data_IF_165383051855
#
_entry.id   IF_165383051855
#
_cell.length_a   1.000
_cell.length_b   1.000
_cell.length_c   1.000
_cell.angle_alpha   90.00
_cell.angle_beta   90.00
_cell.angle_gamma   90.00
#
_symmetry.space_group_name_H-M   'P 1'
#
loop_
_entity.id
_entity.type
_entity.pdbx_description
1 polymer ?
#
# COMPACT_ATOMS: atom_id res chain seq x y z
N UNK A 1 -13.78 9.11 11.86
CA UNK A 1 -12.15 9.12 12.04
C UNK A 1 -11.25 10.27 11.51
N UNK A 2 -12.56 11.33 11.27
CA UNK A 2 -11.95 12.70 10.60
C UNK A 2 -10.51 12.71 9.81
N UNK A 3 -10.39 11.49 8.69
CA UNK A 3 -9.36 11.32 7.54
C UNK A 3 -9.36 12.18 6.54
N UNK A 4 -8.26 12.90 5.92
CA UNK A 4 -8.76 13.52 5.18
C UNK A 4 -8.75 12.87 3.97
N UNK A 5 -9.46 13.41 3.13
CA UNK A 5 -9.49 12.52 1.59
C UNK A 5 -8.18 12.80 0.80
N UNK A 6 -7.03 13.57 0.83
CA UNK A 6 -6.25 14.21 0.48
C UNK A 6 -4.73 13.57 0.79
N UNK A 7 -5.00 13.01 2.07
CA UNK A 7 -3.85 12.05 2.55
C UNK A 7 -4.28 10.79 1.37
N UNK A 8 -4.73 10.56 0.99
CA UNK A 8 -4.73 9.43 -0.34
C UNK A 8 -3.09 8.95 -0.96
N UNK A 9 -2.74 7.50 -0.80
CA UNK A 9 -2.11 6.92 -1.27
C UNK A 9 -2.43 5.88 -1.87
N UNK A 10 -1.83 5.55 -3.25
CA UNK A 10 -2.34 4.65 -4.37
C UNK A 10 -0.97 3.60 -4.06
N UNK A 11 -1.92 2.00 -4.10
CA UNK A 11 -0.75 0.81 -4.11
C UNK A 11 -1.50 0.46 -5.01
N UNK A 12 -0.91 0.08 -6.08
CA UNK A 12 -1.09 -1.18 -7.35
C UNK A 12 -0.40 -2.47 -7.39
N UNK A 13 0.59 -2.84 -6.46
CA UNK A 13 1.23 -4.59 -5.69
C UNK A 13 0.32 -4.75 -5.29
N UNK A 14 0.02 -6.20 -5.45
CA UNK A 14 -0.84 -7.36 -5.03
C UNK A 14 -0.63 -7.28 -3.26
N UNK A 15 -0.52 -6.73 -2.48
CA UNK A 15 -0.49 -7.19 -0.99
C UNK A 15 -1.10 -6.65 0.00
N UNK A 16 -2.53 -6.73 -0.25
CA UNK A 16 -3.32 -6.59 0.61
C UNK A 16 -4.03 -7.91 0.68
N UNK A 17 -5.18 -8.41 2.13
CA UNK A 17 -5.95 -9.11 2.19
C UNK A 17 -6.71 -9.36 1.08
N UNK A 18 -7.01 -8.64 0.59
CA UNK A 18 -8.14 -8.24 -1.17
C UNK A 18 -7.14 -7.96 -2.42
N UNK A 19 -6.42 -9.50 -2.80
CA UNK A 19 -5.30 -9.06 -3.71
C UNK A 19 -5.67 -9.03 -5.03
N UNK A 20 -6.89 -9.69 -5.03
CA UNK A 20 -7.21 -9.94 -6.04
C UNK A 20 -8.41 -8.96 -7.73
N UNK A 21 -8.34 -7.79 -6.87
CA UNK A 21 -9.04 -7.12 -7.62
C UNK A 21 -7.69 -6.17 -7.80
N UNK A 22 -6.65 -5.69 -7.24
CA UNK A 22 -6.15 -5.00 -7.22
C UNK A 22 -4.94 -5.32 -8.65
N UNK A 23 -4.75 -4.07 -9.46
CA UNK A 23 -4.06 -4.25 -10.75
C UNK A 23 -3.41 -2.39 -10.76
N UNK A 24 -2.41 -1.89 -11.61
CA UNK A 24 -2.29 -1.12 -11.91
C UNK A 24 -3.15 0.59 -12.20
N UNK A 25 -4.24 -0.72 -13.11
CA UNK A 25 -5.27 0.41 -13.72
C UNK A 25 -6.70 0.83 -12.31
N UNK A 26 -6.64 -0.11 -11.15
CA UNK A 26 -7.19 -0.31 -10.12
C UNK A 26 -6.72 -0.43 -8.87
N UNK A 27 -5.94 0.17 -8.37
CA UNK A 27 -5.03 0.12 -7.37
C UNK A 27 -5.99 0.43 -6.02
N UNK A 28 -5.37 0.01 -4.94
CA UNK A 28 -5.90 0.24 -3.44
C UNK A 28 -5.44 1.24 -3.05
N UNK A 29 -6.40 1.98 -2.59
CA UNK A 29 -6.03 3.66 -2.04
C UNK A 29 -6.12 3.65 -0.79
N UNK A 30 -5.12 4.34 -0.33
CA UNK A 30 -5.28 4.25 1.33
C UNK A 30 -5.03 5.45 2.08
N UNK A 31 -6.04 5.85 2.98
CA UNK A 31 -5.86 6.92 4.05
C UNK A 31 -6.12 6.83 4.88
N UNK A 32 -5.10 7.91 5.32
CA UNK A 32 -4.87 7.79 7.21
C UNK A 32 -4.44 9.40 7.63
N UNK A 33 -4.55 9.36 9.14
CA UNK A 33 -4.25 10.12 9.48
C UNK A 33 -3.14 9.69 10.60
N UNK A 34 -3.19 10.51 11.92
CA UNK A 34 -1.99 9.91 12.93
C UNK A 34 -2.37 8.79 13.82
N UNK A 35 -3.89 8.64 14.12
CA UNK A 35 -4.56 7.44 14.65
C UNK A 35 -5.67 6.40 14.39
N UNK A 36 -5.55 6.50 12.39
CA UNK A 36 -6.20 5.63 11.54
C UNK A 36 -5.78 5.94 10.56
N UNK A 37 -5.84 4.38 9.82
CA UNK A 37 -5.46 4.10 8.64
C UNK A 37 -6.93 3.17 7.99
N UNK A 38 -7.12 3.46 6.86
CA UNK A 38 -8.12 2.74 5.73
C UNK A 38 -7.99 3.03 4.51
N UNK A 39 -7.84 0.98 3.91
CA UNK A 39 -7.46 0.74 2.72
C UNK A 39 -9.01 0.38 1.98
N UNK A 40 -8.85 0.63 1.18
CA UNK A 40 -9.98 0.91 0.06
C UNK A 40 -9.39 0.13 -1.23
N UNK A 41 -9.90 -0.81 -1.77
CA UNK A 41 -9.91 -1.75 -3.11
C UNK A 41 -10.90 -1.16 -3.58
N UNK A 42 -11.22 -0.76 -5.04
CA UNK A 42 -12.58 -0.76 -5.90
C UNK A 42 -12.95 -1.94 -6.28
N UNK A 43 -14.52 -2.39 -6.19
CA UNK A 43 -14.64 -3.87 -6.41
C UNK A 43 -14.41 -5.07 -5.11
N UNK A 44 -13.39 -4.70 -4.51
CA UNK A 44 -13.26 -5.34 -2.88
C UNK A 44 -14.41 -5.67 -2.05
N UNK A 45 -14.74 -6.82 -1.53
CA UNK A 45 -15.81 -6.94 -0.31
C UNK A 45 -15.66 -6.10 1.05
N UNK A 46 -14.24 -5.29 1.19
CA UNK A 46 -14.09 -5.12 2.57
C UNK A 46 -13.93 -3.63 1.83
N UNK A 47 -13.63 -3.00 3.57
CA UNK A 47 -12.77 -1.79 3.77
C UNK A 47 -11.63 -2.23 4.52
N UNK A 48 -10.88 -2.07 4.84
CA UNK A 48 -9.38 -2.71 5.64
C UNK A 48 -9.53 -1.53 6.66
N UNK A 49 -8.96 -1.59 8.17
CA UNK A 49 -9.14 -0.72 8.70
C UNK A 49 -7.60 -0.91 9.46
N UNK A 50 -6.85 0.08 10.20
CA UNK A 50 -5.69 0.00 11.37
C UNK A 50 -5.96 1.35 12.31
N UNK A 51 -6.17 1.12 13.78
CA UNK A 51 -6.27 2.19 14.34
C UNK A 51 -5.44 1.90 15.58
N UNK A 52 -5.08 3.18 16.02
CA UNK A 52 -4.36 2.92 16.93
C UNK A 52 -4.76 2.95 18.53
N UNK A 53 -4.83 1.88 19.24
CA UNK A 53 -5.40 2.07 20.28
C UNK A 53 -4.62 2.03 21.87
N UNK A 54 -4.68 2.77 23.10
CA UNK A 54 -3.89 3.32 24.13
C UNK A 54 -3.62 2.25 24.43
N UNK A 55 -3.91 1.42 24.55
CA UNK A 55 -3.94 0.13 25.57
C UNK A 55 -3.24 -1.01 24.88
N UNK A 56 -4.08 -1.23 24.00
CA UNK A 56 -3.86 -2.74 23.02
C UNK A 56 -2.72 -2.78 21.94
N UNK A 57 -2.32 -1.11 21.78
CA UNK A 57 -1.18 -0.68 20.56
C UNK A 57 -2.39 -0.57 19.15
N UNK A 58 -1.66 -1.02 17.89
CA UNK A 58 -2.55 -1.65 16.97
C UNK A 58 -3.12 -2.60 16.66
N UNK A 59 -4.64 -1.84 16.37
CA UNK A 59 -5.98 -3.15 16.38
C UNK A 59 -6.20 -2.69 14.59
N UNK A 60 -6.89 -3.95 13.73
CA UNK A 60 -6.97 -4.08 12.70
C UNK A 60 -8.50 -4.30 12.71
N UNK A 61 -9.27 -3.48 12.08
CA UNK A 61 -10.76 -4.34 11.76
C UNK A 61 -10.91 -4.11 10.61
N UNK A 62 -12.00 -5.20 10.06
CA UNK A 62 -12.89 -5.16 8.32
C UNK A 62 -14.05 -4.95 8.88
N UNK A 63 -14.78 -3.65 7.68
CA UNK A 63 -15.63 -3.49 7.32
C UNK A 63 -16.08 -4.14 5.86
N UNK A 64 -17.43 -4.65 5.93
CA UNK A 64 -17.92 -5.35 4.19
C UNK A 64 -18.48 -3.56 3.87
N UNK A 65 -18.19 -3.68 2.66
CA UNK A 65 -18.92 -2.73 1.82
C UNK A 65 -20.14 -3.13 0.52
N UNK A 66 -20.63 -3.94 0.84
CA UNK A 66 -21.63 -4.92 0.45
C UNK A 66 -23.34 -4.19 1.31
N UNK A 67 -24.29 -3.42 0.74
CA UNK A 67 -25.16 -2.71 1.78
C UNK A 67 -26.03 -3.47 2.31
N UNK A 68 -25.72 -3.16 3.82
CA UNK A 68 -26.32 -4.09 4.61
C UNK A 68 -27.19 -3.23 5.60
N UNK A 69 -28.61 -3.83 5.82
CA UNK A 69 -29.71 -3.03 6.89
C UNK A 69 -29.01 -2.08 8.61
N UNK A 70 -27.65 -3.05 8.86
CA UNK A 70 -26.62 -2.94 10.03
C UNK A 70 -25.27 -2.72 9.21
N UNK A 71 -24.33 -1.94 9.50
CA UNK A 71 -22.65 -1.76 9.34
C UNK A 71 -22.17 -1.80 10.52
N UNK A 72 -21.64 -3.38 10.22
CA UNK A 72 -20.76 -4.07 11.48
C UNK A 72 -18.95 -3.62 11.00
N UNK A 73 -19.02 -3.14 11.78
CA UNK A 73 -17.34 -3.15 11.76
C UNK A 73 -16.74 -4.10 12.81
N UNK A 74 -16.32 -4.98 11.87
CA UNK A 74 -15.33 -6.59 12.69
C UNK A 74 -13.99 -6.03 12.77
N UNK A 75 -13.54 -6.61 14.07
CA UNK A 75 -12.02 -7.08 14.57
C UNK A 75 -11.42 -8.14 14.12
N UNK A 76 -10.22 -7.65 13.81
CA UNK A 76 -9.54 -9.33 12.95
C UNK A 76 -9.00 -9.83 14.28
N UNK A 77 -9.51 -11.07 14.07
CA UNK A 77 -8.86 -12.49 14.59
C UNK A 77 -7.90 -13.11 14.68
N UNK A 78 -6.79 -12.36 13.47
CA UNK A 78 -5.58 -12.85 13.64
C UNK A 78 -5.07 -12.99 12.01
N UNK A 79 -5.98 -12.51 11.00
CA UNK A 79 -5.55 -12.28 9.82
C UNK A 79 -4.72 -11.58 9.20
N UNK A 80 -4.84 -10.49 9.57
CA UNK A 80 -4.11 -9.40 9.53
C UNK A 80 -2.57 -9.50 10.47
N UNK A 81 -2.64 -10.09 11.37
CA UNK A 81 -1.84 -9.80 11.84
C UNK A 81 -0.34 -10.84 11.13
N UNK A 82 -1.02 -11.71 10.40
CA UNK A 82 -0.23 -12.74 9.96
C UNK A 82 1.08 -12.16 8.88
N UNK A 83 0.65 -11.10 8.51
CA UNK A 83 1.49 -10.05 7.88
C UNK A 83 2.09 -8.81 8.94
N UNK A 84 1.27 -8.81 9.44
CA UNK A 84 1.43 -6.95 10.75
C UNK A 84 1.94 -7.35 12.11
N UNK A 85 2.23 -8.74 12.28
CA UNK A 85 3.04 -9.13 13.45
C UNK A 85 3.71 -10.10 13.11
N UNK A 86 4.85 -10.40 12.68
CA UNK A 86 5.77 -11.56 12.55
C UNK A 86 6.93 -11.15 12.55
N UNK A 87 8.21 -12.18 12.15
CA UNK A 87 9.46 -11.80 12.26
C UNK A 87 10.33 -10.36 12.02
N UNK A 88 9.39 -9.89 11.10
CA UNK A 88 10.14 -8.30 10.25
C UNK A 88 9.74 -7.61 11.03
N UNK A 89 8.85 -7.46 11.46
CA UNK A 89 8.70 -6.29 12.82
C UNK A 89 8.17 -6.96 14.50
N UNK A 90 9.46 -7.51 14.53
CA UNK A 90 10.00 -8.14 15.59
C UNK A 90 8.74 -8.90 16.59
N UNK A 91 7.85 -9.33 15.87
CA UNK A 91 6.16 -9.69 16.52
C UNK A 91 5.38 -8.50 17.59
N UNK A 92 6.01 -7.46 16.91
CA UNK A 92 5.02 -6.35 17.44
C UNK A 92 3.97 -5.96 16.23
N UNK A 93 2.72 -5.90 16.90
CA UNK A 93 1.70 -5.13 15.23
C UNK A 93 2.10 -3.77 15.11
N UNK A 94 1.46 -3.86 13.80
CA UNK A 94 1.91 -2.63 13.14
C UNK A 94 1.42 -2.26 11.65
N UNK A 95 1.07 -0.84 11.50
CA UNK A 95 1.63 -0.54 10.16
C UNK A 95 2.61 -0.47 9.45
N UNK A 96 2.31 -1.57 8.23
CA UNK A 96 3.39 -1.73 7.55
C UNK A 96 3.77 -1.02 6.45
N UNK A 97 4.59 0.14 6.36
CA UNK A 97 5.00 0.18 4.55
C UNK A 97 5.75 -0.86 3.91
N UNK A 98 5.34 -1.73 3.08
CA UNK A 98 5.98 -2.66 2.03
C UNK A 98 6.25 -2.16 0.74
N UNK A 99 7.92 -2.30 0.27
CA UNK A 99 8.01 -1.99 -0.61
C UNK A 99 8.96 -2.93 -1.76
N UNK A 100 8.05 -3.14 -2.94
CA UNK A 100 9.00 -4.52 -3.37
C UNK A 100 8.70 -3.91 -4.88
N UNK A 101 9.66 -4.47 -5.97
CA UNK A 101 9.15 -4.84 -7.10
C UNK A 101 7.86 -5.62 -7.67
N UNK A 102 7.65 -4.99 -8.60
CA UNK A 102 6.15 -5.32 -9.18
C UNK A 102 5.89 -6.02 -10.92
N UNK A 103 5.60 -6.85 -11.52
CA UNK A 103 5.02 -6.95 -12.76
C UNK A 103 4.28 -6.04 -12.77
N UNK A 104 3.97 -5.87 -14.57
CA UNK A 104 2.80 -4.80 -15.29
C UNK A 104 1.53 -5.17 -14.78
N UNK A 105 1.35 -6.19 -14.22
CA UNK A 105 -0.08 -6.60 -13.68
C UNK A 105 -0.25 -6.23 -11.90
N UNK A 106 1.01 -5.77 -11.32
CA UNK A 106 1.12 -5.49 -10.00
C UNK A 106 1.12 -6.89 -8.97
N UNK A 107 1.68 -8.37 -9.35
CA UNK A 107 2.23 -9.13 -8.75
C UNK A 107 3.52 -8.72 -8.39
N UNK A 108 4.00 -9.21 -7.48
CA UNK A 108 5.06 -9.26 -6.72
C UNK A 108 6.19 -9.96 -7.28
N UNK A 109 7.65 -9.37 -7.88
CA UNK A 109 8.67 -9.92 -8.06
C UNK A 109 9.69 -10.52 -6.68
N UNK A 110 9.39 -11.20 -6.09
CA UNK A 110 10.03 -11.33 -4.80
C UNK A 110 11.34 -11.84 -4.95
N UNK A 111 11.74 -12.21 -5.97
CA UNK A 111 13.72 -12.59 -5.86
C UNK A 111 13.92 -10.95 -6.28
N UNK A 112 13.71 -9.90 -6.24
CA UNK A 112 14.32 -8.57 -6.61
C UNK A 112 14.54 -7.80 -5.25
N UNK A 113 13.83 -8.92 -4.38
CA UNK A 113 13.77 -7.97 -3.17
C UNK A 113 12.38 -7.58 -2.61
N UNK A 114 12.32 -7.30 -1.19
CA UNK A 114 11.00 -6.87 -0.52
C UNK A 114 11.63 -6.43 0.74
N UNK A 115 11.02 -5.20 0.66
CA UNK A 115 11.56 -4.26 1.65
C UNK A 115 10.61 -3.44 2.67
N UNK A 116 10.82 -3.84 4.23
CA UNK A 116 9.74 -2.73 4.70
C UNK A 116 10.35 -1.45 4.87
N UNK A 117 10.09 -0.55 4.84
CA UNK A 117 10.05 0.76 4.61
C UNK A 117 9.99 1.35 6.33
N UNK A 118 11.06 2.10 6.77
CA UNK A 118 11.57 2.95 7.99
C UNK A 118 11.59 4.35 7.68
N UNK A 119 12.05 5.35 8.92
CA UNK A 119 12.69 6.44 8.77
C UNK A 119 14.17 5.84 8.26
N UNK A 120 14.99 4.86 8.58
CA UNK A 120 16.02 4.18 7.88
C UNK A 120 16.30 4.21 6.88
N UNK A 121 15.30 3.26 6.31
CA UNK A 121 15.76 3.21 4.94
C UNK A 121 16.07 3.81 3.90
N UNK A 122 16.97 3.60 2.62
CA UNK A 122 17.28 4.40 1.92
C UNK A 122 16.21 4.64 1.02
N UNK A 123 16.04 5.69 0.29
CA UNK A 123 15.18 6.40 -0.59
C UNK A 123 15.11 5.87 -1.79
N UNK A 124 16.14 4.81 -2.53
CA UNK A 124 16.23 3.95 -3.75
C UNK A 124 15.56 2.79 -3.46
N UNK A 125 14.92 2.08 -2.11
CA UNK A 125 14.28 1.14 -1.78
C UNK A 125 12.70 1.79 -1.66
N UNK A 126 12.72 2.70 -1.40
CA UNK A 126 11.25 3.06 -0.91
C UNK A 126 10.28 3.23 -2.28
N UNK A 127 8.75 3.20 -1.73
CA UNK A 127 7.48 3.07 -2.68
C UNK A 127 7.33 2.23 -3.29
N UNK A 128 8.46 1.27 -3.81
CA UNK A 128 8.00 -0.06 -4.81
C UNK A 128 6.58 -0.43 -5.09
N UNK A 129 5.79 -0.53 -5.44
CA UNK A 129 4.42 -0.85 -5.68
C UNK A 129 3.34 0.02 -5.61
N UNK A 130 3.82 1.70 -5.12
CA UNK A 130 3.03 2.81 -4.98
C UNK A 130 3.35 3.67 -6.21
N UNK A 131 2.30 4.42 -6.54
CA UNK A 131 2.38 5.18 -7.35
C UNK A 131 2.44 6.64 -6.32
N UNK A 132 3.71 7.17 -6.82
CA UNK A 132 4.14 8.33 -6.42
C UNK A 132 4.32 9.44 -7.26
N UNK A 133 3.88 10.86 -6.67
CA UNK A 133 3.55 11.88 -7.96
C UNK A 133 4.45 12.93 -7.15
N UNK A 134 4.86 13.92 -7.79
CA UNK A 134 5.68 15.43 -7.16
C UNK A 134 6.87 15.24 -8.04
N UNK A 135 7.72 16.39 -7.62
CA UNK A 135 9.02 16.54 -7.96
C UNK A 135 9.92 16.05 -6.94
N UNK A 136 10.93 15.73 -7.36
CA UNK A 136 11.76 15.18 -6.17
C UNK A 136 13.35 15.40 -6.91
N UNK A 137 12.89 16.28 -7.80
CA UNK A 137 14.65 15.94 -8.71
C UNK A 137 15.53 15.18 -9.08
N UNK A 138 16.72 14.89 -8.45
CA UNK A 138 17.78 13.44 -8.73
C UNK A 138 17.48 12.31 -7.69
N UNK A 139 16.69 12.48 -6.91
CA UNK A 139 16.37 11.56 -6.18
C UNK A 139 15.63 10.61 -6.76
N UNK A 140 15.90 9.03 -6.64
CA UNK A 140 15.56 8.06 -7.07
C UNK A 140 14.49 6.62 -6.12
N UNK A 141 13.41 6.22 -6.58
CA UNK A 141 12.52 5.04 -5.46
C UNK A 141 12.63 4.44 -6.75
N UNK A 142 11.80 3.33 -5.73
CA UNK A 142 10.95 2.30 -6.39
C UNK A 142 9.51 2.81 -7.16
N UNK A 143 9.06 3.64 -6.74
CA UNK A 143 7.70 4.24 -6.99
C UNK A 143 7.33 3.91 -8.54
N UNK A 144 5.72 3.56 -9.44
CA UNK A 144 5.55 3.77 -10.45
C UNK A 144 6.70 2.99 -11.50
N UNK A 145 7.59 2.63 -10.89
CA UNK A 145 7.96 1.09 -11.77
C UNK A 145 7.91 -0.63 -11.82
N UNK A 146 7.75 -0.86 -13.02
CA UNK A 146 7.30 -2.20 -13.51
C UNK A 146 8.53 -3.06 -14.08
N UNK A 147 8.33 -4.39 -13.68
CA UNK A 147 9.66 -5.45 -13.79
C UNK A 147 8.58 -6.48 -14.55
N UNK A 148 9.88 -6.93 -15.08
CA UNK A 148 9.55 -8.43 -15.47
C UNK A 148 10.56 -9.13 -14.87
N UNK A 149 10.70 -10.60 -14.64
CA UNK A 149 10.79 -11.85 -14.54
C UNK A 149 12.86 -11.76 -14.72
N UNK A 150 12.72 -11.13 -16.22
CA UNK A 150 14.29 -11.30 -17.17
C UNK A 150 14.89 -9.98 -16.97
N UNK A 151 14.33 -8.85 -15.83
CA UNK A 151 14.89 -7.88 -15.62
C UNK A 151 16.45 -7.95 -14.87
N UNK A 152 17.16 -7.11 -15.46
CA UNK A 152 18.46 -6.86 -15.12
C UNK A 152 18.29 -5.91 -14.11
N UNK A 153 18.36 -5.67 -12.74
CA UNK A 153 18.32 -4.90 -11.75
C UNK A 153 19.49 -4.00 -11.66
N UNK A 154 20.71 -4.22 -12.12
CA UNK A 154 21.57 -3.13 -12.45
C UNK A 154 21.52 -2.34 -13.67
N UNK A 155 20.59 -2.60 -14.38
CA UNK A 155 20.63 -2.00 -15.88
C UNK A 155 19.33 -0.78 -15.60
N UNK A 156 18.69 -1.53 -14.29
CA UNK A 156 16.91 -0.49 -14.34
C UNK A 156 17.42 0.98 -14.19
N UNK A 157 16.17 1.21 -15.55
CA UNK A 157 16.48 2.50 -15.71
C UNK A 157 15.21 3.52 -14.44
N UNK A 158 15.65 3.87 -13.00
CA UNK A 158 15.06 4.44 -11.91
C UNK A 158 14.57 5.77 -12.49
N UNK A 159 15.25 6.48 -12.96
CA UNK A 159 13.96 7.85 -14.07
C UNK A 159 12.99 7.55 -14.29
N UNK A 160 12.47 6.31 -14.92
CA UNK A 160 11.50 5.79 -15.42
C UNK A 160 10.23 6.08 -14.65
N UNK A 161 10.32 6.19 -13.34
CA UNK A 161 9.57 6.30 -12.34
C UNK A 161 9.08 7.73 -11.89
N UNK A 162 10.22 8.77 -11.82
CA UNK A 162 10.53 9.85 -11.00
C UNK A 162 9.83 10.92 -11.43
N UNK A 163 9.47 12.06 -10.83
CA UNK A 163 8.99 13.18 -11.14
C UNK A 163 7.72 13.27 -12.10
N UNK A 164 7.28 12.22 -11.65
CA UNK A 164 5.85 12.01 -11.94
C UNK A 164 4.47 13.10 -12.26
N UNK A 165 4.23 13.90 -12.57
CA UNK A 165 3.12 14.76 -12.44
C UNK A 165 1.45 14.01 -12.44
N UNK A 166 1.36 13.02 -13.70
CA UNK A 166 0.19 12.52 -14.49
C UNK A 166 -0.38 11.96 -13.42
N UNK A 167 -0.29 11.55 -12.04
CA UNK A 167 -1.55 10.33 -11.56
C UNK A 167 -2.87 10.87 -11.33
N UNK A 168 -3.16 12.50 -11.86
CA UNK A 168 -4.45 12.92 -11.40
C UNK A 168 -5.27 12.08 -12.44
N UNK A 169 -4.84 11.55 -13.71
CA UNK A 169 -5.94 10.31 -14.33
C UNK A 169 -6.41 9.12 -13.69
N UNK A 170 -5.57 8.58 -12.59
CA UNK A 170 -5.65 7.58 -12.17
C UNK A 170 -6.53 7.46 -10.58
N UNK A 171 -6.67 8.93 -10.02
CA UNK A 171 -7.72 8.38 -9.07
C UNK A 171 -9.33 9.16 -9.71
N UNK A 172 -10.05 8.76 -9.44
CA UNK A 172 -11.10 9.00 -9.71
C UNK A 172 -11.57 10.10 -8.74
N UNK A 173 -11.13 11.18 -8.96
CA UNK A 173 -12.33 12.16 -7.84
C UNK A 173 -13.54 12.33 -7.99
N UNK A 174 -14.33 11.11 -8.13
CA UNK A 174 -15.71 11.87 -8.10
C UNK A 174 -16.35 10.74 -7.37
N UNK A 175 -15.92 10.25 -6.28
CA UNK A 175 -16.88 9.22 -5.60
C UNK A 175 -16.00 9.26 -4.82
#
# INVERSE_FOLDING_TARGET
LEIDIESQALVYSKTSLQLRPITPSNPRALYFNDEAYVGWVPGGDKLELIASDTKLGTVFYTLDQKKASRVLIQRDRGECLQCHANRRTHEVPGPLVRSLYTSASGQPVYNFGNFLSDHTSPLKQRWGGYYVTGNHGDMMHMGNLFVSRDTNLDELDYSQGANNLLLAKRVNQAN
#
